data_IF_323700784039
#
_entry.id   IF_323700784039
#
_cell.length_a   1.000
_cell.length_b   1.000
_cell.length_c   1.000
_cell.angle_alpha   90.00
_cell.angle_beta   90.00
_cell.angle_gamma   90.00
#
_symmetry.space_group_name_H-M   'P 1'
#
loop_
_entity.id
_entity.type
_entity.pdbx_description
1 polymer ?
#
# COMPACT_ATOMS: atom_id res chain seq x y z
N UNK A 1 10.85 17.34 -6.11
CA UNK A 1 10.87 16.88 -5.21
C UNK A 1 9.36 16.51 -4.30
N UNK A 2 8.82 15.17 -4.51
CA UNK A 2 7.52 15.05 -3.69
C UNK A 2 7.93 14.65 -2.00
N UNK A 3 6.89 15.68 -1.20
CA UNK A 3 6.65 15.61 0.12
C UNK A 3 6.24 14.26 0.78
N UNK A 4 6.66 13.72 1.74
CA UNK A 4 6.22 12.13 2.01
C UNK A 4 5.53 12.41 3.06
N UNK A 5 4.22 12.22 3.45
CA UNK A 5 3.28 12.16 5.02
C UNK A 5 4.32 11.94 6.10
N UNK A 6 4.41 10.18 5.68
CA UNK A 6 5.74 9.02 6.13
C UNK A 6 6.85 9.48 7.03
N UNK A 7 6.99 10.93 6.90
CA UNK A 7 8.63 11.08 7.22
C UNK A 7 8.32 11.55 8.15
N UNK A 8 7.37 11.95 8.74
CA UNK A 8 7.19 13.21 9.97
C UNK A 8 7.90 12.18 11.05
N UNK A 9 6.80 10.81 10.98
CA UNK A 9 6.94 9.26 11.32
C UNK A 9 7.84 8.80 11.93
N UNK A 10 8.53 8.91 10.58
CA UNK A 10 9.96 8.08 10.96
C UNK A 10 11.20 9.01 11.21
N UNK A 11 11.28 10.20 11.24
CA UNK A 11 11.65 11.38 11.73
C UNK A 11 11.53 10.66 13.62
N UNK A 12 10.34 10.82 14.25
CA UNK A 12 10.54 11.14 15.50
C UNK A 12 10.46 9.53 16.28
N UNK A 13 10.79 8.21 15.18
CA UNK A 13 11.09 6.74 15.16
C UNK A 13 12.65 6.93 15.41
N UNK A 14 13.63 7.88 14.79
CA UNK A 14 14.96 7.88 14.96
C UNK A 14 15.31 7.73 16.71
N UNK A 15 14.63 8.24 17.33
CA UNK A 15 15.01 8.46 18.43
C UNK A 15 14.67 7.03 19.70
N UNK A 16 13.63 6.22 18.75
CA UNK A 16 13.62 4.89 19.68
C UNK A 16 14.65 3.86 19.67
N UNK A 17 15.04 2.78 20.34
CA UNK A 17 15.89 1.86 20.41
C UNK A 17 15.76 0.77 19.15
N UNK A 18 14.50 0.70 18.64
CA UNK A 18 13.72 -0.29 17.50
C UNK A 18 14.58 0.17 16.60
N UNK A 19 14.81 -0.82 15.54
CA UNK A 19 15.34 -0.72 13.88
C UNK A 19 14.52 0.02 13.41
N UNK A 20 14.91 1.19 12.68
CA UNK A 20 13.38 1.47 11.40
C UNK A 20 13.54 0.74 10.24
N UNK A 21 12.25 -0.12 10.04
CA UNK A 21 12.92 -0.42 8.62
C UNK A 21 11.17 -0.30 7.54
N UNK A 22 11.95 0.06 6.81
CA UNK A 22 11.31 0.93 5.40
C UNK A 22 10.90 -0.32 4.66
N UNK A 23 9.81 -0.66 3.93
CA UNK A 23 9.52 -1.37 3.44
C UNK A 23 8.13 -1.37 2.09
N UNK A 24 7.75 -1.66 1.29
CA UNK A 24 6.58 -1.49 0.38
C UNK A 24 6.71 -1.38 -1.10
N UNK A 25 6.29 -1.33 -2.18
CA UNK A 25 6.41 -1.50 -3.39
C UNK A 25 7.89 -1.14 -4.26
N UNK A 26 8.28 -1.71 -4.89
CA UNK A 26 9.47 -1.33 -5.77
C UNK A 26 9.60 -0.07 -6.50
N UNK A 27 9.90 0.74 -6.36
CA UNK A 27 10.45 1.94 -7.12
C UNK A 27 9.14 3.06 -6.19
N UNK A 28 8.77 2.94 -5.37
CA UNK A 28 7.76 3.51 -4.73
C UNK A 28 8.86 4.64 -3.51
N UNK A 29 10.03 4.72 -3.90
CA UNK A 29 10.85 5.84 -3.01
C UNK A 29 11.60 5.64 -1.99
N UNK A 30 11.84 4.51 -1.72
CA UNK A 30 12.18 4.28 -0.49
C UNK A 30 13.63 4.44 -0.19
N UNK A 31 14.91 4.44 -1.08
CA UNK A 31 16.13 4.66 -1.10
C UNK A 31 15.91 6.62 -1.03
N UNK A 32 15.00 7.02 -1.69
CA UNK A 32 14.64 8.03 -1.52
C UNK A 32 14.44 9.10 -0.39
N UNK A 33 13.86 8.13 0.29
CA UNK A 33 13.45 8.20 2.06
C UNK A 33 14.84 7.94 3.04
N UNK A 34 15.56 7.22 2.84
CA UNK A 34 16.67 7.15 3.00
C UNK A 34 17.49 8.46 3.37
N UNK A 35 18.01 8.72 1.89
CA UNK A 35 18.49 9.32 1.19
C UNK A 35 18.37 11.23 2.15
N UNK A 36 16.91 11.08 1.98
CA UNK A 36 16.48 12.79 2.39
C UNK A 36 16.60 12.53 3.75
N UNK A 37 16.40 11.15 4.86
CA UNK A 37 16.77 11.44 6.43
C UNK A 37 18.09 11.54 6.48
N UNK A 38 19.13 10.58 5.77
CA UNK A 38 20.35 10.96 6.22
C UNK A 38 20.71 12.27 6.00
N UNK A 39 20.64 12.81 4.83
CA UNK A 39 21.16 14.32 4.32
C UNK A 39 20.31 15.45 5.75
N UNK A 40 18.77 15.29 5.78
CA UNK A 40 18.32 16.05 7.51
C UNK A 40 19.25 15.54 8.84
N UNK A 41 19.86 14.77 9.10
CA UNK A 41 20.69 14.10 9.89
C UNK A 41 22.25 14.94 9.84
N UNK A 42 22.79 15.14 8.49
CA UNK A 42 23.92 15.61 8.53
C UNK A 42 23.75 16.97 8.51
N UNK A 43 22.74 17.25 8.24
CA UNK A 43 22.25 18.90 8.54
C UNK A 43 22.51 19.49 9.62
N UNK A 44 21.95 18.54 10.96
CA UNK A 44 21.90 18.51 12.06
C UNK A 44 23.51 18.34 12.75
N UNK A 45 24.36 17.57 11.93
CA UNK A 45 25.38 17.50 12.16
C UNK A 45 26.03 15.63 13.20
N UNK A 46 24.65 15.30 12.93
CA UNK A 46 24.82 14.27 13.22
C UNK A 46 25.43 13.43 12.44
N UNK A 47 26.19 12.42 13.38
CA UNK A 47 27.03 10.99 12.75
C UNK A 47 26.15 10.19 11.54
N UNK A 48 26.42 10.05 10.45
CA UNK A 48 25.82 9.04 9.48
C UNK A 48 26.90 8.12 8.34
N UNK A 49 25.82 6.82 8.03
CA UNK A 49 27.16 5.71 7.24
C UNK A 49 26.09 5.47 6.25
N UNK A 50 25.89 5.67 4.91
CA UNK A 50 25.10 4.95 3.93
C UNK A 50 25.65 4.11 3.20
N UNK A 51 25.13 2.55 3.92
CA UNK A 51 25.39 1.21 2.83
C UNK A 51 24.63 0.44 2.01
N UNK A 52 24.62 0.46 0.68
CA UNK A 52 23.64 -0.08 -0.09
C UNK A 52 24.35 -1.24 -0.92
N UNK A 53 23.53 -2.29 -0.61
CA UNK A 53 23.99 -3.68 -0.97
C UNK A 53 23.74 -3.75 -2.59
N UNK A 54 23.69 -3.02 -3.39
CA UNK A 54 23.71 -2.65 -4.85
C UNK A 54 25.01 -2.21 -5.38
N UNK A 55 25.99 -2.08 -4.35
CA UNK A 55 27.44 -2.18 -4.39
C UNK A 55 27.94 -3.17 -4.17
N UNK A 56 28.72 -3.90 -4.77
CA UNK A 56 29.41 -5.05 -4.49
C UNK A 56 30.54 -4.82 -3.44
N UNK A 57 30.92 -3.61 -3.83
CA UNK A 57 31.90 -3.59 -2.40
C UNK A 57 31.20 -3.48 -1.13
N UNK A 58 29.99 -2.66 -0.95
CA UNK A 58 29.89 -2.60 0.09
C UNK A 58 28.69 -4.43 0.56
N UNK A 59 28.21 -5.16 -0.70
CA UNK A 59 28.26 -6.59 -0.28
C UNK A 59 28.80 -7.48 0.27
N UNK A 60 30.35 -7.33 0.68
CA UNK A 60 31.58 -7.31 0.85
C UNK A 60 31.45 -7.63 2.31
N UNK A 61 30.96 -5.93 3.10
CA UNK A 61 30.88 -5.63 4.11
C UNK A 61 30.54 -6.42 5.13
N UNK A 62 28.90 -6.85 4.56
CA UNK A 62 27.78 -7.80 5.15
C UNK A 62 28.24 -9.62 4.91
N UNK A 63 29.15 -9.64 4.39
CA UNK A 63 30.00 -11.37 4.94
C UNK A 63 30.05 -11.61 6.28
N UNK A 64 30.36 -10.81 7.77
CA UNK A 64 29.74 -11.47 8.73
C UNK A 64 29.20 -9.91 9.50
N UNK A 65 28.92 -10.27 10.84
CA UNK A 65 28.62 -9.23 11.53
C UNK A 65 29.71 -8.24 12.03
N UNK A 66 30.64 -8.95 12.75
CA UNK A 66 31.93 -9.11 12.69
C UNK A 66 32.39 -7.80 11.80
N UNK A 67 32.79 -7.92 10.74
CA UNK A 67 33.58 -7.31 9.70
C UNK A 67 32.38 -6.29 9.29
N UNK A 68 31.24 -5.35 8.99
CA UNK A 68 30.31 -4.54 9.03
C UNK A 68 30.73 -3.71 10.27
N UNK A 69 30.95 -4.08 11.43
CA UNK A 69 30.95 -3.63 12.86
C UNK A 69 31.98 -2.89 12.80
N UNK A 70 33.23 -3.39 12.43
CA UNK A 70 34.75 -3.04 12.28
C UNK A 70 34.43 -1.78 11.39
N UNK A 71 34.09 -2.16 10.40
CA UNK A 71 33.70 -0.71 9.32
C UNK A 71 33.17 0.31 9.55
N UNK A 72 31.69 -0.04 10.14
CA UNK A 72 30.82 1.04 11.03
C UNK A 72 32.13 1.79 11.93
N UNK A 73 32.76 0.75 12.79
CA UNK A 73 33.38 1.82 13.89
C UNK A 73 34.41 2.79 13.15
N UNK A 74 35.09 2.32 12.01
CA UNK A 74 35.94 2.84 11.44
C UNK A 74 35.47 4.71 10.64
N UNK A 75 34.53 4.25 10.05
CA UNK A 75 33.57 5.10 9.51
C UNK A 75 33.28 6.27 10.42
N UNK A 76 32.28 5.75 11.67
CA UNK A 76 31.68 6.99 12.18
C UNK A 76 32.16 6.86 13.61
N UNK A 77 33.38 5.92 14.67
CA UNK A 77 33.41 6.10 15.45
C UNK A 77 32.24 4.99 16.30
N UNK A 78 32.97 5.15 17.68
CA UNK A 78 32.05 4.28 18.37
C UNK A 78 31.22 4.76 19.52
N UNK A 79 30.71 6.14 18.70
CA UNK A 79 29.67 7.07 19.57
C UNK A 79 28.17 7.21 18.62
N UNK A 80 27.03 7.71 19.28
CA UNK A 80 25.99 8.05 18.86
C UNK A 80 26.08 7.86 17.11
N UNK A 81 25.52 7.13 16.22
CA UNK A 81 25.33 7.19 14.91
C UNK A 81 23.88 6.82 14.36
N UNK A 82 24.22 7.00 13.11
CA UNK A 82 22.39 6.32 12.64
C UNK A 82 23.41 5.94 10.97
N UNK A 83 22.85 4.10 11.40
CA UNK A 83 23.11 3.26 9.81
C UNK A 83 22.18 3.15 8.50
N UNK A 84 22.36 3.64 7.44
CA UNK A 84 21.50 3.51 6.75
C UNK A 84 21.97 2.45 5.65
N UNK A 85 20.84 0.86 5.82
CA UNK A 85 21.23 -0.15 4.55
C UNK A 85 20.05 -0.05 4.57
N UNK A 86 20.45 -0.11 2.71
CA UNK A 86 19.50 -0.73 1.55
C UNK A 86 19.34 -1.73 1.24
N UNK A 87 18.31 -2.02 0.17
CA UNK A 87 18.29 -3.12 -0.51
C UNK A 87 18.82 -4.35 1.04
N UNK A 88 18.42 -4.40 1.51
CA UNK A 88 18.76 -6.07 2.57
C UNK A 88 18.37 -6.85 2.20
N UNK A 89 17.41 -6.91 1.18
CA UNK A 89 16.99 -8.19 1.37
C UNK A 89 17.47 -8.96 -0.43
N UNK A 90 18.81 -8.24 -0.72
CA UNK A 90 19.96 -8.71 -1.65
C UNK A 90 20.86 -9.91 -0.51
N UNK A 91 21.04 -9.65 0.82
CA UNK A 91 21.37 -10.25 1.59
C UNK A 91 20.97 -11.88 2.33
N UNK A 92 21.11 -12.93 1.96
CA UNK A 92 20.69 -13.84 2.72
C UNK A 92 20.81 -14.22 4.28
N UNK A 93 19.63 -14.62 4.54
CA UNK A 93 19.07 -14.73 5.57
C UNK A 93 19.33 -13.19 6.60
N UNK A 94 19.34 -12.57 6.29
CA UNK A 94 19.14 -10.57 6.58
C UNK A 94 18.03 -10.77 7.76
N UNK A 95 17.55 -11.46 8.00
CA UNK A 95 16.75 -11.49 9.60
C UNK A 95 17.76 -11.75 10.45
N UNK A 96 18.22 -12.82 10.48
CA UNK A 96 19.03 -13.18 11.36
C UNK A 96 20.78 -12.29 11.57
N UNK A 97 20.98 -12.12 10.25
CA UNK A 97 21.93 -10.99 10.47
C UNK A 97 21.78 -9.40 11.00
N UNK A 98 20.67 -8.89 11.11
CA UNK A 98 20.10 -7.78 11.38
C UNK A 98 19.67 -8.11 13.62
N UNK A 99 19.55 -8.94 13.49
CA UNK A 99 18.90 -9.59 15.14
C UNK A 99 20.57 -9.74 16.05
N UNK A 100 21.32 -9.98 15.43
CA UNK A 100 22.75 -10.10 15.91
C UNK A 100 23.07 -8.68 15.67
N UNK A 101 22.98 -7.84 14.89
CA UNK A 101 23.92 -6.66 14.92
C UNK A 101 22.46 -6.23 16.46
N UNK A 102 21.31 -5.85 16.39
CA UNK A 102 20.67 -5.20 17.14
C UNK A 102 21.15 -5.50 18.65
N UNK A 103 21.21 -7.14 19.21
CA UNK A 103 21.57 -7.69 20.73
C UNK A 103 22.71 -7.64 20.74
N UNK A 104 23.72 -6.72 20.33
CA UNK A 104 24.79 -6.18 20.50
C UNK A 104 25.21 -4.91 21.40
N UNK A 105 23.49 -4.37 21.27
CA UNK A 105 23.18 -3.30 21.62
C UNK A 105 24.47 -1.93 21.70
N UNK A 106 24.93 -2.06 20.12
CA UNK A 106 25.88 -1.07 19.74
C UNK A 106 25.11 0.73 19.81
N UNK A 107 25.97 1.79 19.84
CA UNK A 107 25.37 2.75 19.68
C UNK A 107 24.76 3.52 18.69
N UNK A 108 24.31 2.46 17.74
CA UNK A 108 24.20 2.72 16.34
C UNK A 108 22.61 2.60 16.10
N UNK A 109 21.98 3.33 15.59
CA UNK A 109 20.59 3.39 14.73
C UNK A 109 20.53 2.97 13.68
N UNK A 110 19.86 1.75 13.52
CA UNK A 110 19.68 1.06 12.29
C UNK A 110 18.53 1.16 11.56
N UNK A 111 19.09 2.44 10.04
CA UNK A 111 17.29 2.38 9.78
C UNK A 111 17.81 1.94 8.37
N UNK A 112 16.78 0.76 8.02
CA UNK A 112 16.86 -0.02 6.53
C UNK A 112 15.83 -0.19 6.07
N UNK A 113 16.39 -0.49 4.57
CA UNK A 113 15.38 -0.56 3.52
C UNK A 113 15.27 -1.82 3.18
N UNK A 114 13.75 -2.53 3.20
CA UNK A 114 13.91 -3.85 2.18
C UNK A 114 12.72 -3.36 0.96
N UNK A 115 12.45 -4.60 -0.09
CA UNK A 115 11.30 -4.64 -0.59
C UNK A 115 10.66 -5.74 0.38
N UNK A 116 9.28 -6.00 -0.04
CA UNK A 116 8.47 -6.41 0.80
C UNK A 116 8.92 -8.34 1.02
N UNK A 117 9.86 -8.63 0.32
CA UNK A 117 10.59 -9.47 0.26
C UNK A 117 11.64 -10.20 1.34
N UNK A 118 11.89 -9.11 2.33
CA UNK A 118 12.67 -9.71 3.66
C UNK A 118 12.50 -10.75 4.10
N UNK A 119 11.73 -11.11 4.93
CA UNK A 119 10.91 -12.30 5.51
C UNK A 119 10.86 -13.40 4.37
N UNK A 120 10.36 -13.01 2.81
CA UNK A 120 9.98 -13.93 2.13
C UNK A 120 11.67 -15.22 1.13
N UNK A 121 12.81 -14.37 1.70
CA UNK A 121 13.67 -14.56 1.05
C UNK A 121 14.43 -15.61 2.58
N UNK A 122 14.38 -15.28 3.72
CA UNK A 122 14.88 -16.18 5.11
C UNK A 122 14.39 -17.37 4.79
N UNK A 123 15.05 -18.46 4.52
CA UNK A 123 15.37 -19.97 4.79
C UNK A 123 14.86 -20.57 6.32
N UNK A 124 15.05 -19.55 7.39
CA UNK A 124 14.95 -19.69 8.92
C UNK A 124 13.86 -18.67 8.94
N UNK A 125 13.02 -19.25 9.60
CA UNK A 125 11.61 -17.86 10.43
C UNK A 125 12.13 -17.67 11.47
N UNK A 126 13.25 -16.63 11.97
CA UNK A 126 13.31 -16.16 12.95
C UNK A 126 13.04 -14.92 12.94
N UNK A 127 12.37 -14.11 13.93
CA UNK A 127 11.50 -13.22 13.89
C UNK A 127 12.53 -12.03 14.52
N UNK A 128 12.16 -11.18 14.24
CA UNK A 128 12.62 -9.69 14.65
C UNK A 128 11.80 -8.80 15.39
N UNK A 129 10.58 -10.10 15.76
CA UNK A 129 9.47 -8.94 17.23
C UNK A 129 10.38 -8.60 18.11
N UNK A 130 10.20 -7.16 18.43
CA UNK A 130 10.68 -6.39 19.35
C UNK A 130 11.86 -5.37 19.22
N UNK A 131 12.37 -6.12 17.89
CA UNK A 131 13.62 -5.01 17.65
C UNK A 131 13.41 -4.24 16.54
N UNK A 132 12.44 -4.24 15.92
CA UNK A 132 11.57 -3.79 14.71
C UNK A 132 10.60 -2.78 14.91
N UNK A 133 10.94 -1.42 14.47
CA UNK A 133 9.70 -0.99 14.00
C UNK A 133 9.36 -0.83 12.05
N UNK A 134 8.68 -1.28 11.48
CA UNK A 134 7.92 -1.57 10.28
C UNK A 134 7.32 -0.19 9.76
N UNK A 135 7.82 0.40 8.47
CA UNK A 135 6.98 1.59 8.09
C UNK A 135 6.98 1.09 6.53
N UNK A 136 5.69 1.03 6.54
CA UNK A 136 5.55 0.93 4.64
C UNK A 136 5.12 2.33 4.18
N UNK A 137 6.18 1.98 3.49
CA UNK A 137 5.94 2.99 2.46
C UNK A 137 4.80 2.80 0.75
N UNK A 138 4.01 3.84 1.17
CA UNK A 138 2.62 3.40 -0.07
C UNK A 138 2.98 4.31 -1.35
N UNK A 139 2.56 3.95 -2.67
CA UNK A 139 2.26 4.69 -3.69
C UNK A 139 2.16 6.11 -2.96
N UNK A 140 1.88 7.21 -3.63
CA UNK A 140 1.85 8.30 -3.35
C UNK A 140 0.04 8.42 -2.98
N UNK A 141 -0.53 9.23 -1.71
CA UNK A 141 -1.62 8.95 -1.39
C UNK A 141 -2.08 10.16 -2.60
N UNK A 142 -4.01 9.87 -2.54
CA UNK A 142 -4.47 11.57 -3.73
C UNK A 142 -3.70 12.74 -2.95
N UNK A 143 -3.55 13.03 -1.59
CA UNK A 143 -3.43 14.29 -0.88
C UNK A 143 -1.71 14.48 -1.62
N UNK A 144 -1.01 13.51 -1.40
CA UNK A 144 0.53 14.00 -1.71
C UNK A 144 0.77 13.69 -3.19
N UNK A 145 -0.28 13.14 -4.36
CA UNK A 145 -0.11 13.79 -6.04
C UNK A 145 -0.64 15.04 -5.81
N UNK A 146 -1.63 15.46 -5.03
CA UNK A 146 -2.33 16.82 -5.04
C UNK A 146 -1.46 18.28 -4.78
N UNK A 147 -0.88 17.64 -4.12
CA UNK A 147 0.33 18.74 -3.38
C UNK A 147 1.13 18.85 -4.38
N UNK A 148 1.72 18.13 -4.86
CA UNK A 148 2.94 17.66 -5.97
C UNK A 148 2.63 18.37 -7.55
N UNK A 149 1.26 18.06 -7.79
CA UNK A 149 0.78 18.54 -8.85
C UNK A 149 0.06 20.28 -8.69
N UNK A 150 -0.09 21.02 -7.65
CA UNK A 150 -0.35 22.41 -7.53
C UNK A 150 0.96 22.89 -7.14
N UNK A 151 2.19 22.02 -7.08
CA UNK A 151 2.92 23.16 -6.31
C UNK A 151 3.35 23.11 -5.15
N UNK A 152 2.73 22.65 -4.12
CA UNK A 152 2.17 22.97 -3.16
C UNK A 152 1.59 24.10 -2.90
N UNK A 153 1.25 24.95 -3.72
CA UNK A 153 0.22 26.15 -3.34
C UNK A 153 -0.76 25.91 -2.70
N UNK A 154 -1.34 24.78 -2.34
CA UNK A 154 -2.97 24.38 -1.46
C UNK A 154 -2.53 23.39 -0.32
N UNK A 155 -0.98 23.32 0.24
CA UNK A 155 -0.70 22.20 1.48
C UNK A 155 -1.47 22.39 2.33
N UNK A 156 -1.53 23.49 2.71
CA UNK A 156 -2.62 23.66 4.50
C UNK A 156 -3.96 24.17 4.28
N UNK A 157 -4.25 24.32 3.13
CA UNK A 157 -5.45 24.17 2.77
C UNK A 157 -6.39 22.95 1.73
N UNK A 158 -5.23 21.83 1.48
CA UNK A 158 -6.00 20.88 0.55
C UNK A 158 -7.73 20.80 0.68
N UNK A 159 -8.43 20.40 1.77
CA UNK A 159 -9.66 20.74 1.52
C UNK A 159 -10.63 21.49 0.73
N UNK A 160 -10.09 22.96 1.48
CA UNK A 160 -10.61 23.80 0.43
C UNK A 160 -10.74 24.02 -1.05
N UNK A 161 -9.15 23.70 -1.27
CA UNK A 161 -9.11 23.60 -2.77
C UNK A 161 -10.31 22.54 -3.42
N UNK A 162 -10.04 21.24 -1.91
CA UNK A 162 -10.80 19.98 -2.81
C UNK A 162 -12.64 20.54 -2.95
N UNK A 163 -12.49 21.39 -2.29
CA UNK A 163 -14.46 22.17 -1.71
C UNK A 163 -14.71 22.98 -2.89
N UNK A 164 -13.84 23.83 -3.53
CA UNK A 164 -14.03 24.59 -4.41
C UNK A 164 -13.56 24.70 -5.32
N UNK A 165 -12.33 24.02 -6.09
CA UNK A 165 -12.13 23.73 -7.26
C UNK A 165 -12.26 22.33 -7.76
N UNK A 166 -13.90 22.03 -7.44
CA UNK A 166 -14.29 21.04 -8.20
C UNK A 166 -13.96 20.11 -9.47
N UNK A 167 -13.92 20.69 -10.03
CA UNK A 167 -13.58 20.23 -11.35
C UNK A 167 -12.29 20.06 -11.34
N UNK A 168 -11.42 20.96 -10.88
CA UNK A 168 -10.09 20.77 -11.07
C UNK A 168 -9.37 19.17 -10.25
N UNK A 169 -10.29 19.62 -9.03
CA UNK A 169 -10.20 18.31 -8.35
C UNK A 169 -10.49 16.71 -8.70
N UNK A 170 -11.50 16.56 -9.55
CA UNK A 170 -12.14 15.25 -10.29
C UNK A 170 -11.17 15.28 -11.50
N UNK A 171 -10.56 16.35 -12.18
CA UNK A 171 -9.98 16.05 -13.27
C UNK A 171 -8.01 15.25 -12.44
N UNK A 172 -7.95 16.03 -11.49
CA UNK A 172 -6.84 15.16 -10.72
C UNK A 172 -7.03 14.20 -9.90
N UNK A 173 -8.54 13.89 -9.75
CA UNK A 173 -8.82 12.11 -9.37
C UNK A 173 -8.69 11.21 -10.65
N UNK A 174 -9.18 12.02 -11.99
CA UNK A 174 -9.19 10.94 -13.32
C UNK A 174 -7.51 10.72 -13.51
N UNK A 175 -6.66 11.61 -13.42
CA UNK A 175 -5.26 11.31 -13.72
C UNK A 175 -4.99 10.98 -12.80
N UNK A 176 -5.48 10.23 -11.38
CA UNK A 176 -4.48 9.43 -10.60
C UNK A 176 -5.30 8.35 -10.51
N UNK A 177 -6.65 7.87 -10.80
CA UNK A 177 -6.85 6.54 -11.46
C UNK A 177 -6.45 6.36 -12.27
N UNK A 178 -6.03 6.70 -13.59
CA UNK A 178 -5.46 6.11 -14.66
C UNK A 178 -4.00 5.87 -14.31
N UNK A 179 -3.30 6.72 -13.54
CA UNK A 179 -2.08 6.51 -14.04
C UNK A 179 -1.46 6.42 -13.15
N UNK A 180 -2.21 6.16 -11.42
CA UNK A 180 -1.49 5.68 -10.23
C UNK A 180 -0.45 6.82 -9.40
N UNK A 181 -0.24 6.57 -8.59
CA UNK A 181 0.46 6.72 -7.58
C UNK A 181 2.04 6.88 -7.53
N UNK A 182 3.01 5.72 -8.34
CA UNK A 182 3.99 6.09 -8.30
C UNK A 182 4.77 7.13 -8.52
N UNK A 183 5.65 7.33 -7.36
CA UNK A 183 6.57 8.64 -7.46
C UNK A 183 7.18 8.96 -8.75
N UNK A 184 7.54 8.15 -9.58
CA UNK A 184 8.66 8.38 -10.95
C UNK A 184 7.61 8.37 -12.14
N UNK A 185 6.24 8.04 -11.83
CA UNK A 185 5.20 8.38 -12.77
C UNK A 185 4.74 9.18 -12.79
N UNK A 186 3.90 9.67 -11.38
CA UNK A 186 3.84 10.87 -10.90
C UNK A 186 4.87 11.98 -11.76
N UNK A 187 6.08 12.18 -11.81
CA UNK A 187 6.97 13.17 -11.88
C UNK A 187 7.00 12.61 -13.55
N UNK A 188 6.72 12.01 -13.98
CA UNK A 188 7.13 12.40 -15.87
C UNK A 188 6.52 13.00 -16.42
N UNK A 189 6.55 14.25 -17.18
CA UNK A 189 5.98 14.67 -17.68
C UNK A 189 4.55 14.45 -18.71
N UNK A 190 4.93 13.99 -19.64
CA UNK A 190 4.29 13.59 -20.70
C UNK A 190 3.73 12.28 -20.68
N UNK A 191 2.69 11.74 -21.27
CA UNK A 191 1.86 10.45 -21.33
C UNK A 191 3.06 9.52 -21.75
N UNK A 192 3.63 9.27 -22.58
CA UNK A 192 4.44 8.53 -23.02
C UNK A 192 5.62 8.08 -21.92
N UNK A 193 6.28 9.31 -21.67
CA UNK A 193 7.08 9.13 -20.62
C UNK A 193 6.69 8.11 -19.07
N UNK A 194 5.52 8.76 -18.69
CA UNK A 194 4.64 7.64 -17.91
C UNK A 194 4.40 6.10 -17.91
N UNK A 195 3.82 5.98 -19.52
CA UNK A 195 4.20 4.13 -19.51
C UNK A 195 4.94 4.00 -20.08
N UNK A 196 6.35 4.63 -20.39
CA UNK A 196 7.81 4.01 -20.26
C UNK A 196 8.31 3.65 -18.74
N UNK A 197 8.07 4.42 -18.23
CA UNK A 197 8.07 4.34 -16.69
C UNK A 197 7.17 3.31 -16.00
N UNK A 198 6.32 3.40 -16.29
CA UNK A 198 5.20 1.93 -15.67
C UNK A 198 5.96 0.79 -16.30
N UNK A 199 5.73 0.64 -17.98
CA UNK A 199 6.99 -0.82 -18.35
C UNK A 199 8.19 -1.27 -17.29
N UNK A 200 8.84 0.40 -17.21
CA UNK A 200 9.96 -0.48 -16.45
C UNK A 200 9.62 -0.53 -15.18
N UNK A 201 8.64 -0.12 -14.41
CA UNK A 201 8.22 -0.80 -13.01
C UNK A 201 7.29 -2.27 -12.86
N UNK A 202 6.91 -2.44 -14.46
CA UNK A 202 6.33 -3.75 -14.61
C UNK A 202 6.97 -4.92 -14.66
N UNK A 203 7.94 -4.85 -15.75
CA UNK A 203 8.53 -5.46 -16.39
C UNK A 203 9.84 -5.82 -14.58
N UNK A 204 10.04 -4.98 -14.10
CA UNK A 204 11.26 -4.87 -12.91
C UNK A 204 10.90 -5.54 -11.86
N UNK A 205 9.57 -5.71 -11.62
CA UNK A 205 8.86 -6.06 -10.56
C UNK A 205 8.06 -7.22 -10.69
N UNK A 206 7.34 -6.77 -11.73
CA UNK A 206 6.73 -8.37 -12.30
C UNK A 206 7.24 -9.33 -13.27
N UNK A 207 8.12 -9.61 -14.04
CA UNK A 207 8.50 -9.86 -14.77
C UNK A 207 10.11 -10.54 -14.17
N UNK A 208 11.02 -10.25 -13.41
CA UNK A 208 12.24 -10.37 -12.69
C UNK A 208 11.88 -10.69 -11.34
N UNK A 209 11.42 -9.82 -10.64
CA UNK A 209 11.90 -10.38 -8.98
C UNK A 209 10.59 -11.25 -9.01
N UNK A 210 9.37 -11.24 -9.28
CA UNK A 210 8.61 -12.51 -8.81
C UNK A 210 8.87 -13.64 -9.64
N UNK A 211 9.23 -13.84 -10.77
CA UNK A 211 9.94 -14.54 -11.56
C UNK A 211 10.87 -15.26 -10.51
N UNK A 212 11.87 -14.95 -10.05
CA UNK A 212 13.25 -15.00 -9.50
C UNK A 212 12.43 -15.87 -8.11
N UNK A 213 11.45 -15.01 -7.54
CA UNK A 213 11.12 -15.28 -6.11
C UNK A 213 10.24 -16.76 -6.05
N UNK A 214 9.25 -16.41 -6.82
CA UNK A 214 8.79 -17.98 -6.92
C UNK A 214 9.04 -19.05 -7.67
N UNK A 215 10.54 -19.12 -8.48
CA UNK A 215 11.24 -20.07 -9.35
C UNK A 215 10.36 -20.33 -10.50
N UNK A 216 10.18 -19.71 -11.08
CA UNK A 216 8.93 -20.26 -12.41
C UNK A 216 9.17 -19.75 -13.52
N UNK A 217 9.60 -21.18 -14.24
CA UNK A 217 9.82 -21.46 -15.49
C UNK A 217 8.85 -20.87 -15.98
N UNK A 218 7.61 -20.88 -15.62
CA UNK A 218 6.61 -20.25 -16.53
C UNK A 218 5.51 -18.76 -16.20
N UNK A 219 6.53 -17.91 -16.64
CA UNK A 219 6.04 -16.61 -16.89
C UNK A 219 4.82 -16.53 -16.99
N UNK A 220 4.31 -16.96 -17.77
CA UNK A 220 2.93 -16.67 -18.73
C UNK A 220 1.59 -17.15 -18.26
N UNK A 221 1.71 -18.03 -16.74
CA UNK A 221 0.70 -18.47 -15.76
C UNK A 221 0.93 -17.18 -14.88
N UNK A 222 1.59 -16.54 -14.42
CA UNK A 222 1.60 -15.17 -13.57
C UNK A 222 1.10 -14.43 -14.25
N UNK A 223 0.91 -14.09 -15.70
CA UNK A 223 0.98 -13.02 -16.53
C UNK A 223 -0.49 -13.04 -16.59
N UNK A 224 -1.52 -14.35 -17.02
CA UNK A 224 -2.31 -14.20 -16.90
C UNK A 224 -3.34 -14.47 -15.42
N UNK A 225 -2.92 -15.04 -14.80
CA UNK A 225 -3.69 -14.94 -13.22
C UNK A 225 -3.28 -13.16 -12.85
N UNK A 226 -2.17 -12.78 -13.18
CA UNK A 226 -3.02 -10.67 -12.54
C UNK A 226 -3.72 -10.39 -13.32
N UNK A 227 -3.22 -10.72 -15.17
CA UNK A 227 -4.56 -9.62 -15.94
C UNK A 227 -6.28 -10.22 -15.56
N UNK A 228 -6.33 -11.55 -15.14
CA UNK A 228 -7.50 -12.44 -14.59
C UNK A 228 -8.16 -11.21 -13.30
N UNK A 229 -7.21 -11.15 -12.16
CA UNK A 229 -6.78 -10.23 -11.10
C UNK A 229 -7.30 -9.23 -11.44
N UNK A 230 -7.17 -8.25 -12.28
CA UNK A 230 -6.48 -7.13 -13.10
C UNK A 230 -8.06 -6.84 -13.25
N UNK A 231 -8.42 -7.36 -13.89
CA UNK A 231 -10.10 -7.25 -14.88
C UNK A 231 -10.98 -7.71 -13.67
N UNK A 232 -10.99 -8.68 -12.66
CA UNK A 232 -11.99 -8.34 -11.68
C UNK A 232 -11.81 -7.93 -10.41
N UNK A 233 -10.96 -6.80 -9.95
CA UNK A 233 -10.90 -6.02 -9.06
C UNK A 233 -11.81 -5.65 -8.23
N UNK A 234 -12.13 -5.64 -6.77
CA UNK A 234 -13.37 -5.65 -5.99
C UNK A 234 -14.43 -6.69 -6.43
N UNK A 235 -14.21 -7.66 -7.09
CA UNK A 235 -14.79 -9.03 -7.53
C UNK A 235 -14.22 -10.21 -6.33
N UNK A 236 -15.54 -10.86 -5.92
CA UNK A 236 -14.52 -12.21 -5.83
C UNK A 236 -13.82 -13.14 -6.47
N UNK A 237 -12.88 -13.58 -5.63
CA UNK A 237 -11.86 -14.21 -6.04
C UNK A 237 -12.31 -15.88 -5.92
N UNK A 238 -12.33 -17.02 -6.85
CA UNK A 238 -12.36 -18.22 -6.65
C UNK A 238 -11.75 -19.23 -7.30
N UNK A 239 -10.45 -19.23 -6.16
CA UNK A 239 -9.26 -20.00 -6.93
C UNK A 239 -9.26 -21.12 -7.73
N UNK A 240 -10.57 -22.07 -7.75
CA UNK A 240 -11.07 -22.92 -8.55
C UNK A 240 -11.09 -22.54 -10.31
N UNK A 241 -11.98 -21.74 -10.18
CA UNK A 241 -11.92 -20.75 -11.53
C UNK A 241 -10.67 -20.27 -11.69
N UNK A 242 -9.68 -19.85 -11.16
CA UNK A 242 -8.66 -19.24 -11.47
C UNK A 242 -7.51 -20.59 -11.88
N UNK A 243 -7.54 -21.06 -11.47
CA UNK A 243 -6.62 -22.74 -11.75
C UNK A 243 -6.94 -23.00 -12.55
N UNK A 244 -8.39 -23.24 -13.04
CA UNK A 244 -9.00 -23.83 -14.37
C UNK A 244 -8.62 -22.91 -15.44
N UNK A 245 -9.22 -21.27 -15.42
CA UNK A 245 -8.66 -20.97 -16.20
C UNK A 245 -7.24 -20.68 -16.77
N UNK A 246 -6.32 -20.67 -15.97
CA UNK A 246 -4.82 -20.08 -16.05
C UNK A 246 -4.08 -21.87 -16.38
N UNK A 247 -5.16 -22.91 -15.88
CA UNK A 247 -4.42 -24.07 -16.28
C UNK A 247 -2.64 -24.85 -15.39
N UNK A 248 -3.34 -24.10 -13.97
CA UNK A 248 -2.07 -24.63 -13.36
C UNK A 248 -2.75 -24.70 -11.54
N UNK A 249 -2.53 -26.09 -10.77
CA UNK A 249 -3.02 -26.41 -9.95
C UNK A 249 -3.45 -25.10 -7.99
N UNK A 250 -4.30 -25.48 -8.02
CA UNK A 250 -5.38 -24.46 -6.84
C UNK A 250 -3.91 -24.16 -5.88
N UNK A 251 -3.05 -24.99 -5.42
CA UNK A 251 -1.93 -24.84 -4.01
C UNK A 251 -1.36 -23.67 -5.13
N UNK A 252 -0.50 -24.27 -6.09
CA UNK A 252 0.00 -22.74 -6.71
C UNK A 252 -0.64 -21.48 -7.07
N UNK A 253 -2.09 -21.91 -7.55
CA UNK A 253 -2.51 -20.29 -7.34
C UNK A 253 -2.57 -19.58 -5.84
N UNK A 254 -3.02 -20.13 -5.08
CA UNK A 254 -2.41 -20.34 -3.27
C UNK A 254 -1.89 -19.38 -3.27
N UNK A 255 -0.39 -19.80 -3.54
CA UNK A 255 0.95 -19.38 -3.46
C UNK A 255 1.20 -18.56 -4.39
N UNK A 256 1.03 -17.88 -5.70
CA UNK A 256 1.11 -17.00 -6.44
C UNK A 256 0.26 -15.72 -5.75
N UNK A 257 -1.02 -16.17 -5.27
CA UNK A 257 -1.62 -14.49 -4.27
C UNK A 257 -0.99 -14.85 -3.36
N UNK A 258 -0.34 -15.47 -2.30
CA UNK A 258 0.30 -15.18 -1.11
C UNK A 258 1.52 -14.22 -1.03
N UNK A 259 2.43 -14.57 -2.51
CA UNK A 259 3.58 -13.54 -2.51
C UNK A 259 3.04 -12.71 -3.23
N UNK A 260 2.02 -12.11 -4.15
CA UNK A 260 1.76 -11.12 -4.78
C UNK A 260 1.25 -9.91 -3.70
N UNK A 261 0.88 -10.48 -2.70
CA UNK A 261 0.10 -9.78 -1.43
C UNK A 261 1.63 -9.33 -0.47
N UNK A 262 2.68 -10.27 -0.44
CA UNK A 262 3.80 -9.92 0.55
C UNK A 262 4.43 -9.28 -0.20
N UNK A 263 4.42 -9.02 -1.82
CA UNK A 263 5.38 -8.10 -2.12
C UNK A 263 4.42 -6.96 -2.56
N UNK A 264 3.10 -6.27 -2.47
CA UNK A 264 2.50 -5.34 -2.42
C UNK A 264 1.68 -4.87 -3.98
N UNK A 265 1.56 -5.32 -4.92
CA UNK A 265 1.02 -6.01 -5.70
C UNK A 265 -0.71 -5.38 -5.36
N UNK A 266 -0.61 -7.11 -4.76
CA UNK A 266 -2.50 -6.66 -4.06
C UNK A 266 -2.40 -6.72 -2.59
N UNK A 267 -3.79 -6.42 -2.15
CA UNK A 267 -4.12 -6.87 -0.64
C UNK A 267 -4.72 -7.29 -0.84
N UNK A 268 -5.33 -8.58 -0.05
CA UNK A 268 -6.67 -9.30 0.33
C UNK A 268 -7.46 -8.66 1.57
N UNK A 269 -8.68 -8.69 1.14
CA UNK A 269 -9.98 -8.32 1.63
C UNK A 269 -10.94 -9.74 2.33
N UNK A 270 -11.09 -9.85 3.73
CA UNK A 270 -11.69 -10.83 3.37
C UNK A 270 -13.15 -10.46 3.75
N UNK A 271 -13.85 -11.47 3.72
CA UNK A 271 -15.69 -11.14 4.82
C UNK A 271 -15.80 -10.98 5.70
N UNK A 272 -16.62 -9.89 6.00
CA UNK A 272 -17.19 -10.00 7.70
C UNK A 272 -18.03 -10.77 8.06
N UNK A 273 -17.78 -11.32 9.01
CA UNK A 273 -18.82 -12.59 9.36
C UNK A 273 -18.42 -12.17 10.97
N UNK A 274 -19.04 -12.62 11.91
CA UNK A 274 -19.28 -12.97 13.60
C UNK A 274 -18.71 -14.11 13.88
N UNK A 275 -18.38 -15.37 12.90
CA UNK A 275 -18.11 -16.85 12.63
C UNK A 275 -16.85 -16.61 12.10
N UNK A 276 -15.47 -16.52 12.92
CA UNK A 276 -14.47 -16.41 12.58
C UNK A 276 -13.66 -17.41 11.05
N UNK A 277 -14.49 -18.91 12.02
CA UNK A 277 -14.26 -19.80 10.44
C UNK A 277 -14.81 -19.56 9.09
N UNK A 278 -16.10 -19.05 9.29
CA UNK A 278 -16.81 -18.25 8.12
C UNK A 278 -15.91 -17.14 6.91
N UNK A 279 -15.28 -16.57 8.38
CA UNK A 279 -14.38 -15.84 7.38
C UNK A 279 -13.42 -15.75 7.05
N UNK A 280 -12.72 -16.81 7.52
CA UNK A 280 -11.03 -17.78 6.81
C UNK A 280 -11.73 -18.28 5.52
N UNK A 281 -13.02 -19.39 5.44
CA UNK A 281 -13.22 -20.26 4.47
C UNK A 281 -14.00 -19.24 3.49
N UNK A 282 -14.32 -18.43 3.63
CA UNK A 282 -14.60 -18.01 2.06
C UNK A 282 -14.00 -16.87 0.92
N UNK A 283 -14.48 -16.93 0.05
CA UNK A 283 -13.84 -16.19 -1.36
C UNK A 283 -13.08 -14.73 -0.69
N UNK A 284 -12.46 -14.21 -0.71
CA UNK A 284 -11.84 -13.18 -0.26
C UNK A 284 -11.91 -12.28 -1.42
N UNK A 285 -11.90 -11.14 -2.04
CA UNK A 285 -11.57 -9.78 -2.45
C UNK A 285 -9.82 -9.31 -2.74
N UNK A 286 -9.57 -9.32 -4.14
CA UNK A 286 -8.20 -8.19 -4.11
C UNK A 286 -8.50 -6.96 -4.95
N UNK A 287 -7.57 -6.02 -4.33
CA UNK A 287 -7.20 -4.60 -4.37
C UNK A 287 -6.12 -4.42 -4.93
N UNK A 288 -5.12 -3.57 -5.94
CA UNK A 288 -4.22 -3.25 -6.03
C UNK A 288 -3.63 -2.19 -5.23
N UNK A 289 -1.94 -2.37 -4.41
CA UNK A 289 -1.82 -0.88 -4.49
C UNK A 289 -1.46 0.21 -5.04
N UNK A 290 -1.84 0.06 -6.33
CA UNK A 290 -1.63 1.01 -7.39
C UNK A 290 -2.88 1.01 -8.56
N UNK A 291 -3.49 1.69 -8.68
CA UNK A 291 -4.84 1.74 -9.86
C UNK A 291 -3.71 2.18 -11.42
N UNK A 292 -2.90 2.72 -11.60
CA UNK A 292 -1.90 2.44 -12.67
C UNK A 292 -1.18 1.49 -12.99
N UNK A 293 -0.68 0.52 -11.67
CA UNK A 293 -0.31 -0.98 -12.62
C UNK A 293 -1.02 -2.22 -12.90
N UNK A 294 -2.48 -1.79 -12.23
CA UNK A 294 -3.35 -2.70 -12.66
C UNK A 294 -4.04 -2.14 -14.00
N UNK A 295 -4.17 -0.83 -14.03
CA UNK A 295 -4.38 -0.61 -15.78
C UNK A 295 -3.40 -0.93 -16.77
N UNK A 296 -2.30 -0.67 -16.05
CA UNK A 296 -1.18 -1.15 -17.17
C UNK A 296 -1.41 -2.72 -17.70
N UNK A 297 -1.34 -3.50 -16.64
CA UNK A 297 -1.86 -4.55 -16.86
C UNK A 297 -2.72 -5.19 -17.76
N UNK A 298 -3.67 -4.50 -17.85
CA UNK A 298 -5.31 -4.42 -18.68
C UNK A 298 -4.73 -3.44 -19.65
N UNK A 299 -3.89 -2.83 -20.39
CA UNK A 299 -3.31 -1.86 -21.22
C UNK A 299 -4.46 -0.98 -21.50
N UNK A 300 -4.96 -0.20 -20.46
CA UNK A 300 -5.89 0.98 -20.36
C UNK A 300 -5.15 1.88 -19.56
N UNK A 301 -3.57 1.53 -19.68
CA UNK A 301 -3.33 2.86 -18.69
C UNK A 301 -3.17 4.39 -19.16
N UNK A 302 -3.11 5.15 -18.68
CA UNK A 302 -3.60 6.66 -19.07
C UNK A 302 -4.74 6.99 -20.40
N UNK A 303 -5.49 6.14 -20.13
CA UNK A 303 -6.60 6.85 -20.63
C UNK A 303 -7.57 7.76 -20.51
N UNK A 304 -8.02 8.61 -21.59
CA UNK A 304 -8.49 10.22 -21.00
C UNK A 304 -9.56 9.91 -20.38
N UNK A 305 -10.71 8.77 -20.33
CA UNK A 305 -11.82 8.53 -19.33
C UNK A 305 -11.87 7.49 -18.95
N UNK A 306 -12.50 7.26 -17.87
CA UNK A 306 -12.45 5.76 -17.33
C UNK A 306 -13.69 5.08 -17.54
N UNK A 307 -13.79 3.79 -18.16
CA UNK A 307 -14.96 3.43 -18.95
C UNK A 307 -15.68 2.94 -17.76
N UNK A 308 -17.05 3.86 -18.28
CA UNK A 308 -18.27 3.58 -17.06
C UNK A 308 -18.51 2.68 -16.24
N UNK A 309 -17.77 1.19 -17.10
CA UNK A 309 -18.62 0.05 -16.28
C UNK A 309 -17.02 -0.40 -15.55
N UNK A 310 -15.83 0.14 -15.74
CA UNK A 310 -14.46 0.39 -14.75
C UNK A 310 -14.67 0.92 -13.18
N UNK A 311 -15.47 2.13 -13.94
CA UNK A 311 -15.12 3.11 -12.94
C UNK A 311 -15.59 3.29 -11.44
N UNK A 312 -16.44 2.33 -11.30
CA UNK A 312 -17.17 2.05 -9.65
C UNK A 312 -15.90 1.34 -9.04
N UNK A 313 -15.35 -0.08 -9.42
CA UNK A 313 -14.54 -0.76 -9.29
C UNK A 313 -13.11 -0.15 -8.68
N UNK A 314 -12.54 0.14 -9.92
CA UNK A 314 -11.45 1.60 -9.92
C UNK A 314 -11.42 2.40 -8.59
N UNK A 315 -12.62 3.47 -8.61
CA UNK A 315 -12.82 3.99 -7.52
C UNK A 315 -12.74 3.44 -6.22
N UNK A 316 -13.46 2.08 -5.78
CA UNK A 316 -13.78 1.47 -4.54
C UNK A 316 -12.55 1.56 -4.83
N UNK A 317 -10.95 0.98 -5.37
CA UNK A 317 -9.92 0.37 -5.26
C UNK A 317 -9.30 2.16 -4.72
N UNK A 318 -9.28 3.06 -4.91
CA UNK A 318 -8.63 4.45 -4.81
C UNK A 318 -9.12 4.63 -2.94
N UNK A 319 -10.63 4.13 -2.35
CA UNK A 319 -11.37 4.38 -1.28
C UNK A 319 -10.33 3.49 -0.51
N UNK A 320 -9.95 2.53 -0.97
CA UNK A 320 -9.82 1.14 -0.52
C UNK A 320 -7.71 1.50 -0.10
N UNK A 321 -7.62 2.10 -0.58
CA UNK A 321 -5.86 2.23 -0.49
C UNK A 321 -5.84 3.91 0.26
N UNK A 322 -6.92 4.49 0.26
CA UNK A 322 -7.20 5.70 0.72
C UNK A 322 -7.63 5.10 2.47
N UNK A 323 -8.49 3.97 3.01
CA UNK A 323 -8.87 3.50 3.95
C UNK A 323 -7.05 2.40 4.64
N UNK A 324 -6.95 1.61 4.15
CA UNK A 324 -5.52 1.03 4.10
C UNK A 324 -4.50 1.79 4.92
N UNK A 325 -4.66 3.03 4.16
CA UNK A 325 -3.22 4.27 4.52
C UNK A 325 -3.49 4.57 6.04
N UNK A 326 -4.82 4.99 6.56
CA UNK A 326 -5.03 5.65 7.44
C UNK A 326 -5.57 4.37 8.76
N UNK A 327 -6.03 3.16 8.39
CA UNK A 327 -6.29 2.61 9.05
C UNK A 327 -4.96 1.52 10.01
N UNK A 328 -4.89 1.96 11.53
CA UNK A 328 -3.94 1.38 12.23
C UNK A 328 -4.65 0.01 13.46
N UNK A 329 -3.53 -0.85 13.03
CA UNK A 329 -4.05 -2.26 14.22
C UNK A 329 -4.04 -2.09 15.02
N UNK A 330 -5.33 -2.85 15.91
CA UNK A 330 -5.74 -3.60 15.65
C UNK A 330 -7.11 -3.56 14.65
N UNK A 331 -7.61 -2.68 14.39
CA UNK A 331 -8.68 -2.17 13.09
C UNK A 331 -8.13 -2.71 12.07
N UNK A 332 -9.13 -3.20 10.70
CA UNK A 332 -9.13 -4.11 9.86
C UNK A 332 -10.63 -3.55 8.85
N UNK A 333 -9.90 -3.41 7.67
CA UNK A 333 -11.13 -3.89 6.61
C UNK A 333 -11.56 -4.64 6.41
N UNK A 334 -13.18 -4.95 5.90
CA UNK A 334 -13.47 -6.23 5.47
C UNK A 334 -14.36 -6.09 4.55
N UNK A 335 -14.91 -6.55 3.47
CA UNK A 335 -16.15 -6.40 3.09
C UNK A 335 -17.65 -7.34 3.42
N UNK A 336 -18.66 -6.76 3.30
CA UNK A 336 -19.77 -7.49 3.42
C UNK A 336 -20.67 -8.27 2.76
N UNK A 337 -20.89 -9.57 2.46
CA UNK A 337 -22.01 -10.49 1.12
C UNK A 337 -22.76 -10.78 2.11
N UNK A 338 -24.06 -11.50 1.52
CA UNK A 338 -25.29 -11.92 1.69
C UNK A 338 -25.49 -13.11 0.57
N UNK A 339 -26.01 -14.33 1.34
CA UNK A 339 -26.46 -15.47 -0.32
C UNK A 339 -27.01 -14.82 -1.46
N UNK A 340 -28.15 -13.62 -0.67
CA UNK A 340 -28.40 -13.20 -1.84
C UNK A 340 -27.53 -12.10 -2.42
N UNK A 341 -26.04 -12.06 -2.78
CA UNK A 341 -25.57 -11.53 -3.28
C UNK A 341 -26.04 -9.87 -2.91
N UNK A 342 -26.54 -9.39 -1.95
CA UNK A 342 -26.20 -7.70 -1.11
C UNK A 342 -25.10 -7.98 -1.06
N UNK A 343 -24.16 -6.81 -1.09
CA UNK A 343 -23.14 -6.37 -0.84
C UNK A 343 -22.51 -4.86 -0.05
N UNK A 344 -21.81 -4.63 0.76
CA UNK A 344 -21.34 -3.71 1.32
C UNK A 344 -19.81 -3.58 1.08
N UNK A 345 -19.56 -2.53 0.44
CA UNK A 345 -17.90 -2.68 -0.18
C UNK A 345 -16.29 -2.65 0.87
N UNK A 346 -16.94 -2.09 2.04
CA UNK A 346 -16.23 -2.01 3.56
C UNK A 346 -16.56 -2.00 4.11
N UNK A 347 -16.08 -2.45 5.32
CA UNK A 347 -16.66 -2.72 7.23
C UNK A 347 -15.49 -2.70 7.91
N UNK A 348 -14.96 -1.77 7.87
CA UNK A 348 -14.29 -1.34 9.38
C UNK A 348 -14.51 -1.86 10.46
N UNK A 349 -13.85 -2.65 11.23
CA UNK A 349 -14.24 -3.32 12.30
C UNK A 349 -12.88 -2.58 13.44
N UNK A 350 -13.35 -2.18 14.43
CA UNK A 350 -12.73 -1.33 15.77
C UNK A 350 -12.94 -2.01 17.07
N UNK A 351 -12.20 -3.29 17.32
CA UNK A 351 -12.98 -3.66 18.62
C UNK A 351 -14.06 -4.34 18.18
N UNK A 352 -15.51 -3.80 19.08
CA UNK A 352 -16.73 -4.05 18.86
C UNK A 352 -17.73 -2.88 17.96
N UNK A 353 -16.78 -1.65 17.62
CA UNK A 353 -17.90 -1.34 16.81
C UNK A 353 -17.50 -1.44 15.39
N UNK A 354 -18.32 -1.54 14.50
CA UNK A 354 -18.59 -1.88 13.02
C UNK A 354 -18.84 -0.62 12.21
N UNK A 355 -18.33 -0.30 11.60
CA UNK A 355 -18.94 0.79 10.77
C UNK A 355 -18.87 0.61 9.07
N UNK A 356 -19.65 0.53 8.16
CA UNK A 356 -19.89 0.36 6.88
C UNK A 356 -19.86 1.05 6.03
N UNK A 357 -18.87 1.20 4.73
CA UNK A 357 -18.74 1.86 3.80
C UNK A 357 -19.46 1.38 2.38
N UNK A 358 -19.86 1.97 1.51
CA UNK A 358 -20.32 1.86 0.60
C UNK A 358 -19.46 3.50 -0.58
N UNK A 359 -18.50 3.04 -2.01
CA UNK A 359 -18.05 3.96 -2.36
C UNK A 359 -18.45 4.15 -3.72
N UNK A 360 -19.56 4.94 -4.01
CA UNK A 360 -20.22 5.37 -5.33
C UNK A 360 -19.20 6.32 -6.12
N UNK A 361 -18.86 6.16 -7.66
CA UNK A 361 -18.19 7.30 -8.34
C UNK A 361 -19.17 7.47 -9.01
N UNK A 362 -19.94 8.46 -8.43
CA UNK A 362 -21.06 9.56 -9.19
C UNK A 362 -21.24 11.11 -8.00
N UNK A 363 -21.95 11.84 -8.80
CA UNK A 363 -22.45 13.14 -8.70
C UNK A 363 -23.51 12.68 -7.84
N UNK A 364 -23.83 12.11 -6.79
CA UNK A 364 -25.30 12.17 -5.87
C UNK A 364 -26.05 13.52 -6.01
N UNK A 365 -27.37 14.02 -6.99
CA UNK A 365 -28.74 14.85 -6.37
C UNK A 365 -29.03 14.81 -5.01
N UNK A 366 -29.25 13.75 -4.41
CA UNK A 366 -30.04 13.14 -3.27
C UNK A 366 -28.48 12.32 -2.74
N UNK A 367 -28.81 12.12 -1.00
CA UNK A 367 -28.82 10.65 -0.46
C UNK A 367 -29.42 9.56 -0.75
N UNK A 368 -28.66 8.36 -1.31
CA UNK A 368 -29.25 7.31 -2.04
C UNK A 368 -28.26 5.87 -1.43
N UNK A 369 -29.19 5.13 -0.27
CA UNK A 369 -28.98 4.19 0.22
C UNK A 369 -29.05 2.94 -0.59
N UNK A 370 -28.46 2.26 -0.86
CA UNK A 370 -28.67 1.03 -1.61
C UNK A 370 -29.35 0.05 -0.75
N UNK A 371 -30.29 -1.32 -1.17
CA UNK A 371 -30.83 -1.87 -0.74
C UNK A 371 -30.27 -3.26 0.44
N UNK A 372 -28.66 -3.25 -0.45
CA UNK A 372 -27.83 -3.73 0.09
C UNK A 372 -27.17 -3.07 1.51
N UNK A 373 -26.95 -1.89 1.26
CA UNK A 373 -26.34 -1.27 2.74
C UNK A 373 -27.54 -1.08 4.06
N UNK A 374 -29.05 -0.95 3.20
CA UNK A 374 -29.82 -1.15 4.69
C UNK A 374 -29.89 -2.56 4.85
N UNK A 375 -30.15 -3.33 4.16
CA UNK A 375 -30.03 -5.05 4.66
C UNK A 375 -29.14 -5.24 5.80
N UNK A 376 -27.45 -4.60 5.38
CA UNK A 376 -26.64 -4.20 6.52
C UNK A 376 -27.09 -3.86 8.24
N UNK A 377 -27.57 -2.56 7.78
CA UNK A 377 -28.05 -1.74 8.51
C UNK A 377 -29.17 -2.20 9.85
N UNK A 378 -30.35 -2.95 9.13
CA UNK A 378 -31.21 -3.65 10.10
C UNK A 378 -29.98 -4.87 10.53
N UNK A 379 -29.23 -5.67 9.52
CA UNK A 379 -28.53 -6.54 10.71
C UNK A 379 -27.85 -6.21 11.72
N UNK A 380 -27.19 -5.20 11.82
CA UNK A 380 -25.74 -4.83 12.55
C UNK A 380 -26.04 -3.69 13.75
N UNK A 381 -27.49 -3.02 12.69
CA UNK A 381 -26.92 -1.64 13.16
C UNK A 381 -26.05 -0.57 14.09
N UNK A 382 -25.59 -0.24 12.96
CA UNK A 382 -24.04 0.15 13.52
C UNK A 382 -24.28 1.81 14.27
N UNK A 383 -23.91 2.39 14.82
CA UNK A 383 -24.30 3.39 15.35
C UNK A 383 -23.76 4.72 14.45
N UNK A 384 -22.79 4.39 13.06
CA UNK A 384 -22.59 5.71 12.29
C UNK A 384 -22.13 4.23 11.00
N UNK A 385 -22.27 5.35 9.74
CA UNK A 385 -21.66 4.28 8.78
C UNK A 385 -21.42 5.57 7.53
N UNK A 386 -20.80 5.69 6.16
CA UNK A 386 -20.45 6.21 5.43
C UNK A 386 -20.84 6.05 3.82
N UNK A 387 -20.88 6.88 3.19
CA UNK A 387 -21.29 6.65 1.86
C UNK A 387 -20.20 7.46 1.23
N UNK A 388 -18.94 7.41 0.60
CA UNK A 388 -18.23 8.02 0.04
C UNK A 388 -18.26 7.92 -1.62
N UNK A 389 -18.30 9.30 -2.00
CA UNK A 389 -18.93 9.71 -3.62
C UNK A 389 -18.27 11.48 -3.56
N UNK A 390 -18.70 11.65 -5.00
CA UNK A 390 -17.53 12.81 -6.07
C UNK A 390 -18.72 14.22 -5.40
N UNK A 391 -19.66 14.26 -4.26
CA UNK A 391 -21.10 15.07 -3.98
C UNK A 391 -20.16 15.81 -2.88
N UNK A 392 -21.15 16.72 -2.00
CA UNK A 392 -21.12 17.50 -1.01
C UNK A 392 -21.17 16.78 0.30
N UNK A 393 -20.89 16.99 1.23
CA UNK A 393 -21.30 16.41 2.74
C UNK A 393 -22.53 16.64 2.81
N UNK A 394 -22.97 15.69 3.21
CA UNK A 394 -24.46 15.37 3.58
C UNK A 394 -24.75 14.10 5.09
N UNK A 395 -25.32 15.03 5.79
CA UNK A 395 -25.80 13.53 7.04
C UNK A 395 -27.21 12.93 6.90
N UNK A 396 -27.90 12.12 6.73
CA UNK A 396 -29.11 11.50 6.82
C UNK A 396 -28.98 10.71 7.74
N UNK A 397 -30.54 10.04 8.45
CA UNK A 397 -30.85 9.18 9.43
C UNK A 397 -31.64 8.10 8.66
N UNK A 398 -30.99 6.90 8.85
CA UNK A 398 -31.49 5.19 8.46
C UNK A 398 -31.78 4.55 9.44
N UNK A 399 -33.01 4.42 9.84
CA UNK A 399 -33.04 3.59 10.80
C UNK A 399 -32.71 4.47 11.61
N UNK A 400 -31.74 3.88 12.75
CA UNK A 400 -31.16 4.01 14.39
C UNK A 400 -29.26 4.92 13.63
N UNK A 401 -29.29 4.69 12.42
CA UNK A 401 -27.82 4.50 12.20
C UNK A 401 -27.86 6.05 11.17
N UNK A 402 -26.52 6.70 12.33
CA UNK A 402 -25.97 8.34 11.36
C UNK A 402 -25.06 8.12 9.96
N UNK A 403 -26.22 7.89 9.07
CA UNK A 403 -25.24 8.04 7.50
C UNK A 403 -24.85 9.39 7.06
N UNK A 404 -23.30 8.73 6.90
CA UNK A 404 -22.30 10.30 5.99
C UNK A 404 -22.62 10.06 5.14
N UNK A 405 -23.01 10.97 3.77
CA UNK A 405 -22.64 10.55 2.60
C UNK A 405 -21.52 11.97 2.35
N UNK A 406 -20.58 11.78 2.42
CA UNK A 406 -19.15 12.26 1.93
C UNK A 406 -17.96 12.63 0.79
N UNK A 407 -17.33 13.27 0.10
CA UNK A 407 -16.84 13.46 -0.52
C UNK A 407 -15.55 12.82 -0.53
N UNK A 408 -15.07 11.77 -1.77
CA UNK A 408 -13.65 11.00 -1.44
C UNK A 408 -12.95 11.59 -0.63
N UNK A 409 -12.29 12.74 -0.81
CA UNK A 409 -11.47 13.67 -0.04
C UNK A 409 -11.47 13.87 1.36
N UNK A 410 -12.75 13.67 1.68
CA UNK A 410 -13.20 14.03 3.54
C UNK A 410 -13.24 12.18 3.98
N UNK A 411 -12.54 11.51 3.50
CA UNK A 411 -12.62 9.85 4.41
C UNK A 411 -11.34 10.27 5.27
N UNK A 412 -10.45 11.02 5.27
CA UNK A 412 -9.60 10.87 6.64
C UNK A 412 -10.08 10.91 8.18
N UNK A 413 -11.11 11.44 8.15
CA UNK A 413 -12.02 11.65 9.46
C UNK A 413 -12.63 10.76 9.95
N UNK A 414 -12.20 9.39 10.08
CA UNK A 414 -12.56 8.29 10.56
C UNK A 414 -12.22 8.12 12.32
N UNK A 415 -11.04 9.04 12.67
CA UNK A 415 -10.36 9.14 13.56
C UNK A 415 -11.04 10.04 14.50
N UNK A 416 -11.69 11.11 14.37
CA UNK A 416 -12.12 12.09 14.69
C UNK A 416 -13.58 12.14 15.38
#
# INVERSE_FOLDING_TARGET
MIKRTLLSSLEKHLLEPEMTILTGPRQVGKTYLLNLMENRLKEKKEKTLYLSLDYDEHVKLFSSQVNLIEYIKLQVGERKAYIFIDEIQRKENAGIFLKGLYDMKLPYKLIVSGSGSLELKSKIKESLAGRKKIFVVNPLSFEEFVNFKTNYRYEDKLRDFFRIEEQQTQDLLSEYISFGGYPRVVLAKTSDLKKTTMEEIYTSYVEKDLGELLGVEKTDALTNLLKIIASQIGSLVNTSDLSSTVGIADKTINNYLWYLEQTFILKKVTPFYTNVRKEITKAPIYYFYDTGLRNFMLGLFGLPSIPPALSGHLFENVIFNTLRQNIIPPDAIYFWRTKDNAQVDFVIRSGLEITPIEAKYTKLKKPEVSRSYRNFLVKYKPKKGYIVCLSKEQTITVYDTQVFVIPFWSLDKFNS
#
